data_IF_874407803868
#
_entry.id   IF_874407803868
#
_cell.length_a   1.000
_cell.length_b   1.000
_cell.length_c   1.000
_cell.angle_alpha   90.00
_cell.angle_beta   90.00
_cell.angle_gamma   90.00
#
_symmetry.space_group_name_H-M   'P 1'
#
loop_
_entity.id
_entity.type
_entity.pdbx_description
1 polymer ?
#
# COMPACT_ATOMS: atom_id res chain seq x y z
N UNK A 1 -37.55 23.88 -38.55
CA UNK A 1 -35.97 23.97 -37.90
C UNK A 1 -36.27 23.85 -36.48
N UNK A 2 -35.79 22.27 -36.38
CA UNK A 2 -36.04 21.61 -35.03
C UNK A 2 -35.28 22.23 -34.00
N UNK A 3 -36.36 22.82 -32.99
CA UNK A 3 -35.68 23.07 -31.47
C UNK A 3 -34.75 22.22 -30.55
N UNK A 4 -35.20 20.85 -31.12
CA UNK A 4 -33.88 20.28 -30.65
C UNK A 4 -32.24 19.72 -30.70
N UNK A 5 -32.19 20.29 -32.18
CA UNK A 5 -30.76 20.68 -32.44
C UNK A 5 -30.40 21.59 -31.84
N UNK A 6 -30.92 22.79 -31.14
CA UNK A 6 -30.28 23.84 -30.65
C UNK A 6 -29.68 23.43 -29.09
N UNK A 7 -30.52 22.52 -28.79
CA UNK A 7 -30.12 22.23 -26.98
C UNK A 7 -28.77 21.39 -27.68
N UNK A 8 -28.83 21.11 -28.31
CA UNK A 8 -27.55 19.34 -27.98
C UNK A 8 -26.32 19.88 -29.14
N UNK A 9 -26.34 21.20 -29.41
CA UNK A 9 -25.30 21.64 -30.34
C UNK A 9 -23.70 22.22 -29.40
N UNK A 10 -23.92 22.57 -28.63
CA UNK A 10 -23.09 22.85 -27.63
C UNK A 10 -22.91 22.07 -25.96
N UNK A 11 -22.00 21.01 -26.05
CA UNK A 11 -22.14 20.52 -24.62
C UNK A 11 -21.38 20.84 -23.64
N UNK A 12 -20.79 22.81 -24.43
CA UNK A 12 -20.18 23.46 -23.43
C UNK A 12 -20.92 24.64 -22.88
N UNK A 13 -21.89 24.52 -23.20
CA UNK A 13 -22.80 25.30 -22.30
C UNK A 13 -23.08 25.67 -21.05
N UNK A 14 -21.86 26.16 -20.10
CA UNK A 14 -21.93 26.58 -18.62
C UNK A 14 -22.96 26.00 -18.31
N UNK A 15 -23.24 25.32 -17.38
CA UNK A 15 -24.76 24.54 -16.36
C UNK A 15 -24.34 25.56 -14.99
N UNK A 16 -25.73 25.77 -15.08
CA UNK A 16 -25.60 26.83 -13.27
C UNK A 16 -25.19 25.98 -12.60
N UNK A 17 -24.59 26.74 -11.50
CA UNK A 17 -23.99 25.72 -10.17
C UNK A 17 -24.75 24.81 -9.83
N UNK A 18 -26.01 25.10 -9.45
CA UNK A 18 -26.81 24.37 -8.75
C UNK A 18 -27.01 22.68 -9.89
N UNK A 19 -26.81 23.15 -10.91
CA UNK A 19 -26.97 21.58 -11.87
C UNK A 19 -25.77 20.89 -11.46
N UNK A 20 -24.54 21.51 -11.47
CA UNK A 20 -22.78 21.45 -11.03
C UNK A 20 -23.22 20.17 -9.68
N UNK A 21 -23.62 21.05 -8.79
CA UNK A 21 -23.99 20.70 -6.96
C UNK A 21 -24.86 19.32 -7.69
N UNK A 22 -25.65 19.79 -7.78
CA UNK A 22 -26.94 18.00 -8.22
C UNK A 22 -26.07 16.96 -8.63
N UNK A 23 -25.09 17.16 -9.64
CA UNK A 23 -24.40 16.19 -9.84
C UNK A 23 -23.22 15.66 -8.94
N UNK A 24 -22.89 15.99 -8.24
CA UNK A 24 -21.85 15.80 -7.39
C UNK A 24 -22.76 15.37 -5.98
N UNK A 25 -23.63 15.76 -6.03
CA UNK A 25 -24.82 15.36 -4.83
C UNK A 25 -25.12 13.58 -4.96
N UNK A 26 -25.88 13.64 -6.52
CA UNK A 26 -25.82 12.20 -6.74
C UNK A 26 -25.23 11.07 -7.24
N UNK A 27 -23.99 11.85 -7.58
CA UNK A 27 -22.31 10.91 -7.39
C UNK A 27 -22.26 10.40 -5.95
N UNK A 28 -22.23 10.80 -4.64
CA UNK A 28 -22.05 10.28 -3.27
C UNK A 28 -22.89 9.70 -3.30
N UNK A 29 -24.28 10.12 -3.39
CA UNK A 29 -25.91 9.21 -2.94
C UNK A 29 -25.55 7.82 -3.64
N UNK A 30 -24.89 7.71 -4.74
CA UNK A 30 -24.53 6.52 -5.73
C UNK A 30 -23.84 6.15 -5.09
N UNK A 31 -22.36 6.27 -4.60
CA UNK A 31 -21.14 5.81 -4.04
C UNK A 31 -21.69 5.36 -2.59
N UNK A 32 -22.87 5.53 -1.83
CA UNK A 32 -22.91 5.23 -0.49
C UNK A 32 -23.57 3.71 -0.49
N UNK A 33 -24.24 3.24 -1.75
CA UNK A 33 -24.51 1.57 -1.11
C UNK A 33 -23.23 1.15 -1.55
N UNK A 34 -22.46 1.53 -2.72
CA UNK A 34 -21.23 0.80 -3.28
C UNK A 34 -20.17 0.60 -2.34
N UNK A 35 -19.83 1.24 -1.33
CA UNK A 35 -19.25 1.87 -0.32
C UNK A 35 -19.59 0.69 1.05
N UNK A 36 -20.86 0.54 1.10
CA UNK A 36 -21.60 -0.33 1.91
C UNK A 36 -21.35 -1.67 1.51
N UNK A 37 -21.29 -1.73 0.75
CA UNK A 37 -21.29 -3.08 -0.26
C UNK A 37 -19.74 -3.71 -0.04
N UNK A 38 -18.44 -2.48 -0.36
CA UNK A 38 -17.41 -3.19 -0.12
C UNK A 38 -16.87 -3.05 0.83
N UNK A 39 -17.66 -2.98 2.15
CA UNK A 39 -17.27 -2.57 3.87
C UNK A 39 -17.80 -3.95 4.00
N UNK A 40 -18.89 -5.03 3.50
CA UNK A 40 -19.75 -5.97 3.50
C UNK A 40 -18.49 -6.93 3.73
N UNK A 41 -18.93 -8.26 4.96
CA UNK A 41 -17.79 -9.39 5.43
C UNK A 41 -18.37 -10.28 4.06
N UNK A 42 -19.11 -10.30 3.22
CA UNK A 42 -19.60 -10.99 2.13
C UNK A 42 -18.32 -10.37 1.11
N UNK A 43 -18.42 -9.30 0.92
CA UNK A 43 -17.32 -8.88 -0.08
C UNK A 43 -15.65 -9.57 0.49
N UNK A 44 -15.42 -9.15 1.32
CA UNK A 44 -14.34 -9.80 1.77
C UNK A 44 -13.69 -11.18 2.04
N UNK A 45 -14.64 -11.75 2.06
CA UNK A 45 -14.86 -13.47 1.96
C UNK A 45 -14.60 -14.04 0.69
N UNK A 46 -15.29 -12.75 -0.76
CA UNK A 46 -15.73 -13.81 -1.64
C UNK A 46 -14.82 -13.18 -2.89
N UNK A 47 -14.42 -12.12 -2.77
CA UNK A 47 -13.88 -11.29 -3.91
C UNK A 47 -12.39 -10.53 -3.61
N UNK A 48 -12.29 -9.91 -2.29
CA UNK A 48 -11.02 -9.07 -2.25
C UNK A 48 -10.56 -8.19 -1.10
N UNK A 49 -9.61 -9.09 -0.72
CA UNK A 49 -8.48 -8.75 0.32
C UNK A 49 -7.83 -7.51 0.22
N UNK A 50 -8.30 -6.35 1.00
CA UNK A 50 -7.97 -4.95 0.84
C UNK A 50 -6.43 -5.07 0.93
N UNK A 51 -5.99 -5.26 1.88
CA UNK A 51 -4.89 -5.85 2.38
C UNK A 51 -3.65 -6.43 1.56
N UNK A 52 -4.52 -7.13 0.96
CA UNK A 52 -3.65 -7.79 -0.55
C UNK A 52 -3.33 -6.47 -2.00
N UNK A 53 -3.78 -5.64 -1.41
CA UNK A 53 -4.29 -4.43 -2.71
C UNK A 53 -2.62 -3.81 -3.15
N UNK A 54 -2.31 -3.61 -4.19
CA UNK A 54 -1.24 -2.97 -4.65
C UNK A 54 -0.83 -1.40 -3.71
N UNK A 55 -2.01 -1.21 -3.93
CA UNK A 55 -2.33 0.58 -2.86
C UNK A 55 -1.76 0.68 -1.68
N UNK A 56 -1.93 -0.65 -0.94
CA UNK A 56 -1.73 -0.94 0.22
C UNK A 56 -0.45 -1.31 0.43
N UNK A 57 0.41 -1.78 -0.57
CA UNK A 57 1.86 -2.00 -0.87
C UNK A 57 2.57 -0.54 -0.98
N UNK A 58 1.94 -0.10 -1.57
CA UNK A 58 2.49 1.36 -2.57
C UNK A 58 2.48 2.21 -0.98
N UNK A 59 1.43 2.24 -0.20
CA UNK A 59 1.59 3.05 1.07
C UNK A 59 2.46 2.03 2.25
N UNK A 60 2.37 1.10 2.41
CA UNK A 60 3.98 0.66 3.33
C UNK A 60 5.23 1.57 2.50
N UNK A 61 5.37 1.61 1.52
CA UNK A 61 6.95 1.98 0.74
C UNK A 61 7.13 3.50 0.74
N UNK A 62 6.13 4.51 0.64
CA UNK A 62 5.53 5.58 0.25
C UNK A 62 5.51 6.24 1.75
N UNK A 63 6.40 7.32 2.19
CA UNK A 63 5.41 7.83 3.52
C UNK A 63 4.26 8.33 3.64
N UNK A 64 3.21 8.59 4.25
CA UNK A 64 2.04 9.25 4.04
C UNK A 64 2.06 10.33 4.16
N UNK A 65 2.64 11.55 4.20
CA UNK A 65 2.59 12.62 3.28
C UNK A 65 2.84 12.50 1.80
N UNK A 66 4.06 11.86 1.47
CA UNK A 66 3.77 11.69 -0.02
C UNK A 66 2.73 10.95 -0.92
N UNK A 67 2.41 10.52 -0.11
CA UNK A 67 1.56 9.61 -0.81
C UNK A 67 0.23 10.09 -0.72
N UNK A 68 0.38 10.88 0.25
CA UNK A 68 -1.25 12.08 0.31
C UNK A 68 -0.52 13.00 -0.88
N UNK A 69 0.64 13.72 -1.05
CA UNK A 69 0.50 14.45 -2.52
C UNK A 69 0.14 13.56 -3.75
N UNK A 70 0.85 12.13 -3.93
CA UNK A 70 0.39 11.64 -5.01
C UNK A 70 -0.79 11.65 -5.00
N UNK A 71 -1.85 11.26 -4.07
CA UNK A 71 -3.17 10.93 -4.48
C UNK A 71 -3.98 11.92 -4.68
N UNK A 72 -3.52 13.29 -3.93
CA UNK A 72 -4.52 14.66 -4.18
C UNK A 72 -4.04 14.87 -5.27
N UNK A 73 -2.79 15.21 -5.47
CA UNK A 73 -2.26 16.29 -6.91
C UNK A 73 -1.84 15.54 -7.88
N UNK A 74 -0.68 14.92 -7.65
CA UNK A 74 -0.02 14.08 -8.97
C UNK A 74 -1.06 13.19 -10.10
N UNK A 75 -1.67 12.46 -8.98
CA UNK A 75 -2.49 11.38 -9.23
C UNK A 75 -3.76 12.21 -10.52
N UNK A 76 -4.40 12.89 -9.83
CA UNK A 76 -5.62 13.62 -10.43
C UNK A 76 -4.75 14.18 -11.97
N UNK A 77 -3.88 15.15 -11.46
CA UNK A 77 -3.18 16.02 -12.71
C UNK A 77 -2.97 15.29 -13.76
N UNK A 78 -2.28 13.95 -13.74
CA UNK A 78 -1.60 13.07 -14.52
C UNK A 78 -3.04 12.33 -15.26
N UNK A 79 -3.87 11.99 -14.62
CA UNK A 79 -5.28 10.97 -15.33
C UNK A 79 -5.77 12.05 -15.95
N UNK A 80 -5.97 13.67 -15.24
CA UNK A 80 -6.50 14.08 -16.02
C UNK A 80 -6.38 14.51 -18.00
N UNK A 81 -5.06 14.52 -17.88
CA UNK A 81 -4.16 14.45 -18.83
C UNK A 81 -4.47 13.49 -19.45
N UNK A 82 -4.36 12.73 -19.16
CA UNK A 82 -4.11 11.19 -19.89
C UNK A 82 -5.78 11.01 -20.25
N UNK A 83 -6.48 11.38 -19.44
CA UNK A 83 -7.91 10.70 -19.92
C UNK A 83 -8.70 11.51 -20.86
N UNK A 84 -8.89 12.65 -20.05
CA UNK A 84 -9.83 13.94 -20.57
C UNK A 84 -9.18 15.01 -21.53
N UNK A 85 -7.78 15.31 -21.48
CA UNK A 85 -6.81 16.28 -22.18
C UNK A 85 -7.37 16.69 -23.24
N UNK A 86 -7.91 15.56 -24.23
CA UNK A 86 -8.49 16.03 -25.37
C UNK A 86 -10.25 16.69 -25.57
N UNK A 87 -10.78 16.58 -24.19
CA UNK A 87 -12.14 17.07 -24.67
C UNK A 87 -12.01 18.27 -24.78
N UNK A 88 -11.40 18.91 -24.68
CA UNK A 88 -11.58 20.67 -25.15
C UNK A 88 -11.10 20.75 -26.70
N UNK A 89 -10.59 19.97 -27.25
CA UNK A 89 -10.27 19.61 -28.76
C UNK A 89 -9.64 20.74 -29.71
N UNK A 90 -8.69 21.26 -28.11
CA UNK A 90 -7.40 22.04 -28.77
C UNK A 90 -6.31 21.14 -29.05
N UNK A 91 -6.29 21.85 -30.94
CA UNK A 91 -4.94 20.99 -31.71
C UNK A 91 -3.60 20.56 -30.59
N UNK A 92 -3.52 21.48 -29.79
CA UNK A 92 -2.06 21.12 -28.87
C UNK A 92 -2.01 19.74 -27.79
N UNK A 93 -3.68 19.77 -27.87
CA UNK A 93 -4.20 18.71 -26.57
C UNK A 93 -4.18 17.46 -27.02
N UNK A 94 -4.36 17.36 -28.23
CA UNK A 94 -4.33 15.67 -29.04
C UNK A 94 -3.30 14.68 -28.81
N UNK A 95 -1.84 15.73 -29.42
CA UNK A 95 -0.94 15.53 -29.42
C UNK A 95 0.01 14.68 -27.90
N UNK A 96 -0.49 15.47 -26.92
CA UNK A 96 0.07 15.51 -25.58
C UNK A 96 -0.53 14.04 -25.09
N UNK A 97 -2.17 13.97 -25.03
CA UNK A 97 -3.08 12.66 -24.77
C UNK A 97 -2.57 11.77 -25.19
N UNK A 98 -2.48 11.26 -26.48
CA UNK A 98 -2.30 10.65 -27.61
C UNK A 98 -0.85 9.64 -27.31
N UNK A 99 0.25 11.01 -26.87
CA UNK A 99 1.66 10.38 -26.42
C UNK A 99 1.47 10.02 -24.97
N UNK A 100 1.04 11.09 -24.24
CA UNK A 100 1.14 10.25 -22.79
C UNK A 100 0.60 8.96 -22.45
N UNK A 101 -1.02 8.92 -23.25
CA UNK A 101 -1.65 7.57 -22.51
C UNK A 101 -0.83 5.91 -23.36
N UNK A 102 -0.11 6.79 -24.16
CA UNK A 102 1.07 5.58 -25.23
C UNK A 102 2.05 5.13 -24.06
N UNK A 103 2.55 6.12 -23.40
CA UNK A 103 3.83 6.02 -22.89
C UNK A 103 2.96 5.14 -20.83
N UNK A 104 2.57 5.76 -20.60
CA UNK A 104 1.81 5.03 -19.87
C UNK A 104 1.74 3.67 -20.06
N UNK A 105 0.80 3.34 -21.39
CA UNK A 105 0.55 1.44 -21.35
C UNK A 105 2.01 0.87 -21.64
N UNK A 106 3.28 1.79 -21.87
CA UNK A 106 4.34 0.60 -22.53
C UNK A 106 5.05 0.89 -20.80
N UNK A 107 5.13 1.83 -20.62
CA UNK A 107 6.13 2.04 -19.64
C UNK A 107 6.23 0.78 -18.58
N UNK A 108 4.95 0.09 -18.04
CA UNK A 108 5.00 -1.70 -17.51
C UNK A 108 5.78 -2.56 -18.30
N UNK A 109 5.89 -2.31 -19.60
CA UNK A 109 6.79 -3.25 -20.23
C UNK A 109 8.34 -2.99 -20.66
N UNK A 110 8.49 -2.15 -21.27
CA UNK A 110 10.14 -1.21 -20.99
C UNK A 110 10.11 0.27 -21.26
N UNK A 111 10.82 0.47 -20.92
CA UNK A 111 11.35 2.56 -20.89
C UNK A 111 11.57 2.52 -22.73
N UNK A 112 12.07 1.76 -23.25
CA UNK A 112 12.28 1.85 -24.69
C UNK A 112 11.32 1.79 -25.55
N UNK A 113 10.40 0.80 -25.23
CA UNK A 113 9.41 1.13 -25.79
C UNK A 113 8.35 1.96 -26.11
N UNK A 114 7.93 2.37 -24.55
CA UNK A 114 7.21 3.42 -24.00
C UNK A 114 7.75 4.71 -24.32
N UNK A 115 9.14 5.12 -25.14
CA UNK A 115 9.63 6.32 -25.10
C UNK A 115 9.26 6.45 -26.87
N UNK A 116 9.61 5.18 -27.79
CA UNK A 116 9.76 4.78 -29.14
C UNK A 116 8.35 4.54 -29.64
N UNK A 117 7.23 4.18 -28.67
CA UNK A 117 5.95 4.47 -29.26
C UNK A 117 5.28 5.66 -28.86
N UNK A 118 5.44 6.05 -27.70
CA UNK A 118 4.89 7.45 -27.75
C UNK A 118 5.74 8.93 -28.75
N UNK A 119 6.96 8.33 -29.16
CA UNK A 119 7.21 9.44 -30.03
C UNK A 119 6.62 8.65 -31.68
N UNK A 120 6.27 8.09 -32.23
CA UNK A 120 5.99 6.74 -33.33
C UNK A 120 4.22 7.80 -32.95
N UNK A 121 3.65 7.60 -32.04
CA UNK A 121 2.21 8.06 -31.55
C UNK A 121 1.96 9.85 -32.02
N UNK A 122 3.31 10.25 -31.40
CA UNK A 122 3.07 11.79 -31.33
C UNK A 122 3.34 12.17 -33.01
N UNK A 123 4.18 11.64 -33.70
CA UNK A 123 4.27 11.82 -35.23
C UNK A 123 2.74 11.57 -36.38
N UNK A 124 2.20 9.88 -35.90
CA UNK A 124 0.96 9.90 -36.40
C UNK A 124 -0.17 11.12 -35.92
N UNK A 125 -0.20 11.37 -34.75
CA UNK A 125 -1.51 12.39 -34.06
C UNK A 125 -1.24 13.57 -35.29
N UNK A 126 -0.06 14.17 -35.24
CA UNK A 126 0.02 15.33 -35.67
C UNK A 126 0.09 15.21 -37.23
N UNK A 127 0.10 14.48 -37.91
CA UNK A 127 0.01 14.02 -39.38
C UNK A 127 -1.53 14.16 -39.50
N UNK A 128 -2.66 13.63 -38.66
CA UNK A 128 -3.50 13.21 -38.61
C UNK A 128 -4.47 14.50 -37.80
N UNK A 129 -3.94 15.47 -37.17
CA UNK A 129 -4.79 16.00 -36.25
C UNK A 129 -5.82 16.77 -36.60
N UNK A 130 -6.14 16.87 -37.82
CA UNK A 130 -7.39 17.31 -38.56
C UNK A 130 -8.45 16.37 -38.73
N UNK A 131 -8.47 15.17 -39.03
CA UNK A 131 -9.05 14.11 -39.04
C UNK A 131 -8.85 13.24 -37.88
N UNK A 132 -8.25 13.57 -36.96
CA UNK A 132 -8.32 12.96 -35.38
C UNK A 132 -9.98 13.82 -34.70
N UNK A 133 -9.38 15.49 -34.45
CA UNK A 133 -10.08 16.52 -34.28
C UNK A 133 -11.61 16.39 -34.61
N UNK A 134 -11.84 16.50 -36.06
CA UNK A 134 -13.15 15.79 -36.80
C UNK A 134 -13.71 15.25 -36.31
N UNK A 135 -13.28 14.19 -36.14
CA UNK A 135 -14.01 12.47 -36.11
C UNK A 135 -14.13 12.42 -34.33
N UNK A 136 -13.46 13.01 -33.76
CA UNK A 136 -13.88 12.94 -31.88
C UNK A 136 -14.66 14.08 -32.08
N UNK A 137 -14.40 15.41 -32.48
CA UNK A 137 -16.23 16.48 -32.88
C UNK A 137 -17.27 15.61 -32.99
N UNK A 138 -17.24 15.13 -34.62
CA UNK A 138 -18.58 14.18 -34.80
C UNK A 138 -18.76 13.13 -34.08
N UNK A 139 -18.57 12.45 -33.39
CA UNK A 139 -18.63 11.24 -32.16
C UNK A 139 -17.92 11.34 -30.86
N UNK A 140 -18.09 12.84 -30.40
CA UNK A 140 -18.19 13.28 -29.33
C UNK A 140 -18.32 12.20 -27.74
N UNK A 141 -19.66 12.08 -28.09
CA UNK A 141 -20.56 10.95 -27.07
C UNK A 141 -19.21 9.60 -26.85
N UNK A 142 -19.44 8.97 -28.00
CA UNK A 142 -18.58 8.03 -27.69
C UNK A 142 -17.12 7.77 -27.68
N UNK A 143 -16.35 8.96 -27.89
CA UNK A 143 -14.77 9.12 -26.92
C UNK A 143 -15.18 9.64 -25.29
N UNK A 144 -16.32 10.34 -24.72
CA UNK A 144 -16.51 10.47 -23.89
C UNK A 144 -16.49 9.71 -23.16
N UNK A 145 -18.08 8.39 -23.60
CA UNK A 145 -18.16 7.32 -22.56
C UNK A 145 -17.31 6.46 -22.45
N UNK A 146 -16.20 6.32 -23.74
CA UNK A 146 -14.85 5.58 -23.60
C UNK A 146 -13.82 5.95 -22.90
N UNK A 147 -13.43 6.91 -22.37
CA UNK A 147 -12.72 7.98 -21.86
C UNK A 147 -12.75 7.26 -20.09
N UNK A 148 -14.22 7.72 -20.30
CA UNK A 148 -14.95 7.08 -18.42
C UNK A 148 -14.54 5.90 -18.34
N UNK A 149 -14.81 4.77 -19.51
CA UNK A 149 -15.09 3.72 -19.06
C UNK A 149 -13.54 3.08 -19.20
N UNK A 150 -12.41 3.62 -19.67
CA UNK A 150 -11.09 3.41 -20.11
C UNK A 150 -10.28 3.55 -18.37
N UNK A 151 -10.81 4.95 -17.92
CA UNK A 151 -10.59 5.76 -16.63
C UNK A 151 -11.16 4.18 -15.57
N UNK A 152 -11.85 3.89 -15.90
CA UNK A 152 -12.77 2.31 -14.45
C UNK A 152 -11.78 1.70 -15.07
N UNK A 153 -11.38 0.80 -16.40
CA UNK A 153 -10.51 -0.09 -16.39
C UNK A 153 -9.10 0.01 -15.80
N UNK A 154 -8.62 1.29 -16.38
CA UNK A 154 -7.12 1.45 -15.31
C UNK A 154 -7.01 1.43 -13.65
N UNK A 155 -7.78 1.25 -13.09
CA UNK A 155 -7.97 1.00 -11.81
C UNK A 155 -8.17 -0.32 -11.11
N UNK A 156 -8.35 -1.14 -12.74
CA UNK A 156 -8.35 -2.49 -12.35
C UNK A 156 -7.06 -2.80 -11.62
N UNK A 157 -6.22 -2.43 -12.28
CA UNK A 157 -4.53 -2.87 -11.29
C UNK A 157 -4.14 -2.69 -10.26
N UNK A 158 -5.52 -1.63 -9.62
CA UNK A 158 -5.84 -1.87 -7.53
C UNK A 158 -5.88 -3.17 -7.09
N UNK A 159 -6.88 -3.76 -8.09
CA UNK A 159 -7.20 -4.76 -7.40
C UNK A 159 -6.75 -6.47 -8.24
N UNK A 160 -7.08 -7.74 -7.12
CA UNK A 160 -6.78 -8.75 -8.08
C UNK A 160 -7.24 -8.89 -9.69
N UNK A 161 -7.21 -9.25 -10.34
CA UNK A 161 -7.64 -9.67 -11.81
C UNK A 161 -8.77 -10.60 -11.86
N UNK A 162 -9.47 -10.75 -10.91
CA UNK A 162 -10.68 -11.12 -11.12
C UNK A 162 -11.83 -11.13 -12.14
N UNK A 163 -12.78 -12.12 -12.11
CA UNK A 163 -14.35 -11.65 -12.98
C UNK A 163 -15.24 -10.71 -12.81
N UNK A 164 -14.86 -10.70 -11.51
CA UNK A 164 -15.54 -9.86 -10.22
C UNK A 164 -14.59 -8.60 -10.02
N UNK A 165 -13.71 -8.19 -10.61
CA UNK A 165 -13.69 -6.74 -10.07
C UNK A 165 -14.12 -5.91 -10.76
N UNK A 166 -14.87 -6.06 -12.38
CA UNK A 166 -15.83 -5.04 -12.62
C UNK A 166 -17.02 -4.36 -11.82
N UNK A 167 -17.47 -4.68 -11.12
CA UNK A 167 -18.36 -4.13 -9.95
C UNK A 167 -17.15 -3.17 -9.25
N UNK A 168 -15.67 -3.50 -9.01
CA UNK A 168 -14.81 -2.71 -8.31
C UNK A 168 -15.13 -1.09 -8.63
N UNK A 169 -14.89 -1.41 -9.91
CA UNK A 169 -14.75 -0.13 -10.92
C UNK A 169 -15.65 0.54 -10.80
N UNK A 170 -16.73 0.05 -10.63
CA UNK A 170 -18.13 1.36 -10.29
C UNK A 170 -18.22 2.47 -9.76
N UNK A 171 -16.91 3.26 -8.52
CA UNK A 171 -16.84 4.42 -7.46
C UNK A 171 -16.09 4.72 -9.10
N UNK A 172 -15.46 4.26 -9.61
CA UNK A 172 -13.98 5.13 -10.34
C UNK A 172 -15.12 5.48 -11.84
N UNK A 173 -15.92 4.69 -12.38
CA UNK A 173 -17.22 4.85 -13.20
C UNK A 173 -17.79 5.90 -12.91
N UNK A 174 -17.97 6.03 -11.91
CA UNK A 174 -19.32 7.07 -11.46
C UNK A 174 -18.75 8.78 -11.28
N UNK A 175 -17.16 8.60 -10.73
CA UNK A 175 -16.16 9.49 -10.60
C UNK A 175 -15.61 9.97 -12.01
N UNK A 176 -15.42 9.05 -12.81
CA UNK A 176 -14.97 9.59 -14.19
C UNK A 176 -15.88 9.93 -14.59
N UNK A 177 -16.98 9.73 -14.33
CA UNK A 177 -18.63 10.42 -15.32
C UNK A 177 -18.71 11.42 -15.21
N UNK A 178 -18.14 11.77 -13.63
CA UNK A 178 -18.95 13.54 -12.95
C UNK A 178 -17.64 14.16 -13.62
N UNK A 179 -16.52 13.67 -13.01
CA UNK A 179 -15.26 14.98 -13.34
C UNK A 179 -14.93 15.33 -14.91
N UNK A 180 -15.94 14.03 -15.67
CA UNK A 180 -16.13 14.50 -17.50
C UNK A 180 -17.04 15.61 -17.28
N UNK A 181 -17.95 15.24 -16.99
CA UNK A 181 -18.94 16.07 -17.07
C UNK A 181 -18.97 17.90 -16.22
N UNK A 182 -17.70 17.55 -15.04
CA UNK A 182 -17.59 19.18 -14.64
C UNK A 182 -16.37 20.03 -15.52
N UNK A 183 -15.66 18.89 -16.30
CA UNK A 183 -14.60 19.38 -17.31
C UNK A 183 -15.25 19.90 -18.47
N UNK A 184 -16.32 19.21 -19.32
CA UNK A 184 -16.94 19.98 -20.18
C UNK A 184 -17.41 21.01 -19.82
N UNK A 185 -17.88 21.07 -18.48
CA UNK A 185 -18.86 22.62 -18.33
C UNK A 185 -17.81 23.55 -18.01
N UNK A 186 -17.04 23.71 -17.19
CA UNK A 186 -15.90 24.34 -16.59
C UNK A 186 -14.45 24.20 -17.06
N UNK A 187 -13.81 23.45 -17.77
CA UNK A 187 -12.45 23.18 -18.13
C UNK A 187 -11.55 22.18 -17.43
N UNK A 188 -10.56 21.88 -18.32
CA UNK A 188 -9.60 20.82 -17.47
C UNK A 188 -9.39 21.16 -16.29
N UNK A 189 -8.90 22.88 -15.48
CA UNK A 189 -8.67 22.44 -14.45
C UNK A 189 -9.70 22.38 -13.19
N UNK A 190 -10.74 22.80 -13.70
CA UNK A 190 -12.14 22.33 -13.14
C UNK A 190 -12.09 20.83 -12.70
N UNK A 191 -11.98 20.59 -13.83
CA UNK A 191 -12.18 18.88 -13.24
C UNK A 191 -10.47 18.22 -12.75
N UNK A 192 -9.25 18.59 -12.40
CA UNK A 192 -8.11 18.58 -11.59
C UNK A 192 -8.52 18.93 -10.44
N UNK A 193 -9.81 20.04 -10.26
CA UNK A 193 -9.64 20.62 -8.88
C UNK A 193 -10.52 19.42 -7.66
N UNK A 194 -11.41 19.25 -8.94
CA UNK A 194 -12.76 18.32 -8.11
C UNK A 194 -11.93 17.01 -7.82
N UNK A 195 -11.55 16.44 -8.88
CA UNK A 195 -10.81 15.12 -8.81
C UNK A 195 -9.86 15.10 -7.84
N UNK A 196 -8.79 16.47 -7.58
CA UNK A 196 -7.71 16.71 -6.39
C UNK A 196 -8.32 16.55 -4.92
N UNK A 197 -9.87 17.32 -4.81
CA UNK A 197 -10.80 17.57 -4.06
C UNK A 197 -11.17 16.07 -3.44
N UNK A 198 -11.60 15.22 -4.61
CA UNK A 198 -12.44 13.82 -4.04
C UNK A 198 -11.08 13.31 -3.47
N UNK A 199 -9.81 12.84 -4.23
CA UNK A 199 -9.13 11.93 -3.53
C UNK A 199 -8.41 12.70 -2.39
N UNK A 200 -8.27 13.91 -2.30
CA UNK A 200 -7.67 14.57 -1.13
C UNK A 200 -8.38 13.79 0.05
N UNK A 201 -9.65 14.36 -0.34
CA UNK A 201 -11.05 14.00 1.20
C UNK A 201 -10.82 12.47 1.37
N UNK A 202 -10.00 11.21 0.62
CA UNK A 202 -9.85 10.23 0.74
C UNK A 202 -8.04 10.03 1.15
N UNK A 203 -7.94 10.46 0.33
CA UNK A 203 -5.94 10.56 1.35
C UNK A 203 -6.16 11.16 2.81
N UNK A 204 -7.17 12.13 3.14
CA UNK A 204 -7.08 12.44 4.88
C UNK A 204 -6.89 11.49 5.08
N UNK A 205 -7.59 10.52 5.58
CA UNK A 205 -7.26 9.32 6.00
C UNK A 205 -6.35 9.23 6.56
N UNK A 206 -5.42 9.27 5.78
CA UNK A 206 -4.46 8.70 5.91
C UNK A 206 -3.42 9.61 6.88
N UNK A 207 -3.55 11.18 6.69
CA UNK A 207 -3.08 11.84 6.83
C UNK A 207 -3.35 12.52 8.29
N UNK A 208 -4.68 12.36 8.35
CA UNK A 208 -5.46 13.01 9.79
C UNK A 208 -4.81 12.76 10.86
N UNK A 209 -3.92 11.23 10.70
CA UNK A 209 -3.26 10.95 12.67
C UNK A 209 -1.81 11.84 12.79
N UNK A 210 -1.55 12.01 11.69
CA UNK A 210 -0.19 12.94 11.95
C UNK A 210 -0.86 14.66 12.01
N UNK A 211 -1.95 14.52 11.80
CA UNK A 211 -2.00 16.09 12.08
C UNK A 211 -2.73 16.49 13.10
N UNK A 212 -3.73 15.69 13.81
CA UNK A 212 -4.32 15.90 14.99
C UNK A 212 -3.71 14.88 16.23
N UNK A 213 -1.99 13.92 15.89
CA UNK A 213 -1.48 13.28 16.85
C UNK A 213 -1.45 13.60 18.34
N UNK A 214 -1.94 13.03 18.64
CA UNK A 214 -1.58 13.55 20.40
C UNK A 214 -0.31 12.79 21.13
N UNK A 215 0.49 13.37 21.72
CA UNK A 215 1.50 12.55 22.63
C UNK A 215 0.45 11.82 23.78
N UNK A 216 1.20 10.52 23.81
CA UNK A 216 0.64 9.93 24.40
C UNK A 216 2.00 9.41 25.45
N UNK A 217 1.64 8.43 26.99
CA UNK A 217 2.36 8.53 28.58
C UNK A 217 2.24 7.20 28.62
N UNK A 218 2.83 7.03 29.14
CA UNK A 218 2.17 5.44 30.02
C UNK A 218 3.53 5.90 31.63
N UNK A 219 2.89 5.51 32.93
CA UNK A 219 3.95 5.63 34.13
C UNK A 219 3.35 4.60 34.86
N UNK A 220 4.13 3.04 35.25
CA UNK A 220 3.55 2.45 36.23
C UNK A 220 5.10 2.51 37.31
N UNK A 221 5.41 1.47 38.34
CA UNK A 221 6.24 1.30 39.64
C UNK A 221 7.70 0.87 38.51
N UNK A 222 7.04 0.13 36.99
CA UNK A 222 8.29 -0.47 36.65
C UNK A 222 8.87 0.18 35.82
N UNK A 223 8.26 0.62 34.47
CA UNK A 223 7.87 1.40 33.05
C UNK A 223 7.31 2.58 33.16
N UNK A 224 8.31 3.62 32.08
CA UNK A 224 7.80 4.68 31.49
C UNK A 224 7.96 4.82 30.29
N UNK A 225 6.88 5.17 29.42
CA UNK A 225 6.82 4.86 28.01
C UNK A 225 6.00 6.16 27.43
N UNK A 226 6.43 6.68 26.69
CA UNK A 226 6.19 7.97 26.04
C UNK A 226 6.11 7.66 24.63
N UNK A 227 4.87 7.93 23.64
CA UNK A 227 5.13 8.17 21.99
C UNK A 227 4.40 9.31 21.76
N UNK A 228 4.34 9.76 19.98
CA UNK A 228 4.34 10.40 19.34
C UNK A 228 4.49 10.14 18.38
N UNK A 229 3.59 10.70 17.24
CA UNK A 229 3.06 10.18 16.26
C UNK A 229 4.67 10.77 15.24
N UNK A 230 5.01 10.05 14.43
CA UNK A 230 6.11 10.42 13.72
C UNK A 230 6.16 10.96 12.84
N UNK A 231 6.98 10.94 11.35
CA UNK A 231 7.84 12.33 10.51
C UNK A 231 6.86 11.48 8.98
N UNK A 232 5.41 12.22 8.96
CA UNK A 232 4.36 11.72 8.14
C UNK A 232 5.31 11.56 6.49
N UNK A 233 6.60 12.39 6.35
CA UNK A 233 7.40 12.95 5.52
C UNK A 233 8.96 11.69 4.94
N UNK A 234 8.93 10.50 6.09
CA UNK A 234 10.07 9.85 5.99
C UNK A 234 9.27 8.51 6.48
N UNK A 235 10.17 7.53 5.80
CA UNK A 235 9.92 6.31 6.36
C UNK A 235 11.46 6.01 6.92
N UNK A 236 12.60 6.24 7.33
CA UNK A 236 13.49 5.74 7.79
C UNK A 236 12.83 5.47 9.47
N UNK A 237 13.10 4.27 9.51
CA UNK A 237 13.32 3.73 10.83
C UNK A 237 14.21 3.85 11.98
N UNK A 238 14.58 4.20 13.40
CA UNK A 238 15.96 3.65 14.29
C UNK A 238 14.90 3.18 15.00
N UNK A 239 16.32 2.07 15.83
CA UNK A 239 16.24 1.45 17.01
C UNK A 239 17.40 1.36 17.67
N UNK A 240 17.08 1.96 19.40
CA UNK A 240 18.20 2.25 20.05
C UNK A 240 17.56 1.10 20.97
N UNK A 241 18.86 0.34 21.95
CA UNK A 241 17.73 -0.58 22.71
C UNK A 241 19.23 -1.00 23.54
N UNK A 242 18.74 -0.97 25.15
CA UNK A 242 19.90 -1.26 26.39
C UNK A 242 19.21 -2.29 27.17
N UNK A 243 19.71 -2.34 28.16
CA UNK A 243 19.28 -3.21 29.28
C UNK A 243 17.72 -2.88 29.80
N UNK A 244 17.86 -1.76 29.79
CA UNK A 244 16.74 -0.45 30.45
C UNK A 244 15.75 0.26 29.91
N UNK A 245 15.80 0.69 28.34
CA UNK A 245 15.49 1.58 27.95
C UNK A 245 15.37 0.65 25.96
N UNK A 246 14.64 1.15 25.30
CA UNK A 246 14.33 1.21 23.85
C UNK A 246 13.78 2.33 23.71
N UNK A 247 14.45 3.04 22.64
CA UNK A 247 13.95 4.18 21.59
C UNK A 247 13.67 3.35 20.40
N UNK A 248 12.29 3.68 19.77
CA UNK A 248 12.02 3.70 18.24
C UNK A 248 12.26 5.22 17.92
N UNK A 249 12.44 5.08 16.77
CA UNK A 249 12.09 6.97 15.83
C UNK A 249 12.07 6.17 14.34
N UNK A 250 10.35 7.25 14.16
CA UNK A 250 9.36 7.01 13.37
C UNK A 250 9.22 5.35 12.96
N UNK A 251 8.87 4.56 13.64
CA UNK A 251 8.74 3.60 13.58
C UNK A 251 7.04 3.26 13.40
N UNK A 252 7.20 2.01 12.56
CA UNK A 252 5.63 1.53 12.28
C UNK A 252 4.76 1.27 13.62
N UNK A 253 3.62 1.56 13.70
CA UNK A 253 2.81 1.03 15.24
C UNK A 253 2.80 -0.39 15.69
N UNK A 254 2.42 -1.60 14.32
CA UNK A 254 2.67 -2.40 14.04
C UNK A 254 3.88 -3.15 14.01
N UNK A 255 5.17 -2.51 14.34
CA UNK A 255 6.79 -2.62 14.57
C UNK A 255 6.88 -2.66 15.75
N UNK A 256 6.23 -1.73 16.44
CA UNK A 256 6.26 -1.38 18.06
C UNK A 256 6.11 -2.06 18.93
N UNK A 257 4.19 -2.42 18.41
CA UNK A 257 3.61 -3.48 19.08
C UNK A 257 4.13 -4.91 18.99
N UNK A 258 5.13 -5.47 17.92
CA UNK A 258 5.54 -6.73 17.40
C UNK A 258 6.80 -7.00 18.30
N UNK A 259 7.91 -5.99 18.64
CA UNK A 259 8.74 -5.94 19.24
C UNK A 259 7.90 -5.86 20.95
N UNK A 260 7.33 -5.58 21.18
CA UNK A 260 6.69 -5.28 22.73
C UNK A 260 6.36 -6.74 22.66
N UNK A 261 5.55 -7.33 22.32
CA UNK A 261 4.57 -8.50 22.20
C UNK A 261 6.13 -9.41 22.20
N UNK A 262 6.97 -9.84 21.66
CA UNK A 262 7.67 -10.34 21.80
C UNK A 262 8.63 -10.24 22.88
N UNK A 263 8.53 -9.19 23.23
CA UNK A 263 9.51 -9.09 24.80
C UNK A 263 9.04 -9.57 26.08
N UNK A 264 7.80 -9.67 26.14
CA UNK A 264 7.08 -10.37 27.08
C UNK A 264 6.31 -12.08 27.18
N UNK A 265 6.40 -12.00 25.54
CA UNK A 265 5.78 -13.38 24.93
C UNK A 265 6.60 -14.14 24.40
N UNK A 266 7.55 -14.53 24.32
CA UNK A 266 8.81 -14.61 23.72
C UNK A 266 8.92 -15.19 22.27
N UNK A 267 7.48 -16.46 22.17
CA UNK A 267 6.90 -16.73 21.40
C UNK A 267 5.95 -17.25 20.53
N UNK A 268 5.39 -15.62 20.75
CA UNK A 268 4.32 -15.31 20.02
C UNK A 268 4.13 -14.84 18.74
N UNK A 269 3.14 -15.12 17.72
CA UNK A 269 2.83 -14.49 16.31
C UNK A 269 2.25 -13.38 16.86
N UNK A 270 2.71 -12.50 16.16
CA UNK A 270 2.00 -10.91 16.41
C UNK A 270 1.70 -10.28 15.02
N UNK A 271 0.09 -10.73 14.29
CA UNK A 271 -0.10 -10.53 13.28
C UNK A 271 -0.90 -8.93 13.10
N UNK A 272 -0.68 -8.19 12.58
CA UNK A 272 -0.74 -6.62 12.95
C UNK A 272 -0.59 -6.00 11.42
N UNK A 273 -0.79 -6.92 10.16
CA UNK A 273 -0.91 -6.52 9.06
C UNK A 273 -1.72 -5.13 8.43
N UNK A 274 -3.22 -5.34 9.37
CA UNK A 274 -4.33 -4.59 9.27
C UNK A 274 -4.09 -3.17 9.53
N UNK A 275 -3.05 -2.98 10.74
CA UNK A 275 -2.50 -1.55 11.79
C UNK A 275 -1.82 -0.37 10.49
N UNK A 276 -2.76 0.50 10.91
CA UNK A 276 -2.33 1.79 10.37
C UNK A 276 -1.10 2.00 9.95
N UNK A 277 -0.51 2.66 9.06
CA UNK A 277 0.38 2.83 8.54
C UNK A 277 1.10 4.18 9.21
N UNK A 278 0.51 4.76 10.36
CA UNK A 278 0.73 5.57 11.72
C UNK A 278 2.50 5.18 11.88
N UNK A 279 3.46 6.10 11.66
CA UNK A 279 4.57 5.89 12.25
C UNK A 279 4.36 7.21 13.72
N UNK A 280 5.46 6.39 14.71
CA UNK A 280 5.75 6.76 15.88
C UNK A 280 7.21 7.12 15.87
N UNK A 281 7.44 7.44 17.25
CA UNK A 281 8.55 8.02 17.82
C UNK A 281 8.17 7.47 19.79
N UNK A 282 8.91 6.64 20.03
CA UNK A 282 8.39 6.17 21.14
C UNK A 282 9.43 5.23 21.78
N UNK A 283 9.64 5.78 23.15
CA UNK A 283 10.65 5.82 24.59
C UNK A 283 10.26 4.88 25.17
N UNK A 284 11.20 4.04 25.61
CA UNK A 284 10.28 3.36 26.65
C UNK A 284 11.51 2.78 27.38
N UNK A 285 11.77 3.26 29.18
CA UNK A 285 12.09 3.37 30.20
C UNK A 285 12.23 2.02 30.85
N UNK A 286 12.56 1.22 32.04
CA UNK A 286 12.52 -0.20 32.53
C UNK A 286 13.18 -1.42 32.22
N UNK A 287 12.82 -2.12 33.04
CA UNK A 287 13.08 -3.38 32.69
C UNK A 287 12.96 -3.97 31.60
N UNK A 288 13.43 -4.42 30.59
CA UNK A 288 12.68 -5.02 29.39
C UNK A 288 12.49 -6.13 29.25
N UNK A 289 13.07 -7.02 30.62
CA UNK A 289 13.04 -8.51 30.94
C UNK A 289 10.90 -8.57 31.76
N UNK A 290 10.84 -7.70 31.94
CA UNK A 290 9.28 -7.34 32.95
C UNK A 290 8.49 -7.70 31.41
N UNK A 291 7.34 -7.92 32.41
CA UNK A 291 6.03 -8.25 31.88
C UNK A 291 5.34 -6.32 31.26
N UNK A 292 5.55 -6.72 29.79
CA UNK A 292 4.96 -5.28 29.37
C UNK A 292 3.34 -4.95 28.81
N UNK A 293 2.43 -5.83 29.58
CA UNK A 293 1.15 -6.36 29.09
C UNK A 293 0.46 -4.82 29.25
N UNK A 294 0.65 -4.12 30.03
CA UNK A 294 0.15 -2.61 30.92
C UNK A 294 0.64 -1.60 29.66
N UNK A 295 1.92 -1.88 29.63
CA UNK A 295 2.25 -0.90 28.55
C UNK A 295 1.54 -1.05 26.85
N UNK A 296 1.58 -2.07 26.77
CA UNK A 296 1.28 -2.82 25.46
C UNK A 296 -0.84 -2.24 24.95
N UNK A 297 -1.14 -2.60 26.49
CA UNK A 297 -2.42 -2.10 26.09
C UNK A 297 -2.93 -0.99 26.13
N UNK A 298 -2.19 0.31 26.74
CA UNK A 298 -2.52 1.33 27.06
C UNK A 298 -1.59 2.26 25.41
N UNK A 299 -0.60 1.67 24.81
CA UNK A 299 -0.16 2.02 23.37
C UNK A 299 -1.30 2.07 22.58
N UNK A 300 -1.60 0.34 22.77
CA UNK A 300 -2.49 0.02 22.07
C UNK A 300 -3.97 0.72 21.42
N UNK A 301 -4.54 1.32 23.26
CA UNK A 301 -5.96 2.23 23.34
C UNK A 301 -5.50 3.41 22.47
N UNK A 302 -4.51 3.84 22.88
CA UNK A 302 -4.43 5.39 22.25
C UNK A 302 -4.19 5.06 20.36
N UNK A 303 -4.03 4.36 19.95
CA UNK A 303 -3.88 4.10 18.59
C UNK A 303 -5.56 3.30 18.14
N UNK A 304 -6.84 3.39 19.10
CA UNK A 304 -7.75 2.40 19.14
C UNK A 304 -7.22 1.13 17.99
N UNK A 305 -6.49 0.50 19.20
CA UNK A 305 -6.68 -0.92 18.59
C UNK A 305 -6.89 -1.76 19.46
N UNK A 306 -7.52 -3.11 18.42
CA UNK A 306 -7.82 -4.02 19.54
C UNK A 306 -6.99 -5.73 19.26
N UNK A 307 -6.51 -6.26 20.10
CA UNK A 307 -5.47 -7.13 20.75
C UNK A 307 -6.30 -8.11 21.06
N UNK A 308 -6.56 -9.10 20.09
CA UNK A 308 -7.10 -10.15 19.99
C UNK A 308 -6.01 -11.32 20.31
N UNK A 309 -6.55 -12.50 21.58
CA UNK A 309 -5.37 -13.92 21.18
C UNK A 309 -6.58 -14.59 20.82
N UNK A 310 -5.50 -15.51 19.84
CA UNK A 310 -6.09 -16.87 19.27
C UNK A 310 -4.97 -18.24 19.71
N UNK A 311 -5.53 -18.94 20.43
CA UNK A 311 -4.19 -20.27 20.10
C UNK A 311 -4.84 -21.32 18.95
N UNK A 312 -4.11 -21.79 18.16
CA UNK A 312 -4.25 -22.46 16.89
C UNK A 312 -3.24 -23.33 17.04
N UNK A 313 -3.63 -24.37 16.04
CA UNK A 313 -2.80 -25.36 15.36
C UNK A 313 -1.79 -25.16 14.19
N UNK A 314 -0.76 -24.71 14.27
CA UNK A 314 -0.26 -23.61 13.37
C UNK A 314 1.27 -25.07 12.72
N UNK A 315 1.29 -25.41 11.44
CA UNK A 315 2.75 -25.29 11.29
C UNK A 315 3.80 -24.92 11.46
N UNK A 316 4.84 -24.65 12.33
CA UNK A 316 6.15 -24.49 13.27
C UNK A 316 7.08 -25.01 12.42
N UNK A 317 8.07 -24.42 12.12
CA UNK A 317 9.41 -24.48 11.60
C UNK A 317 10.18 -24.71 12.93
N UNK A 318 11.28 -25.88 12.71
CA UNK A 318 12.28 -26.07 13.66
C UNK A 318 13.58 -25.90 13.14
N UNK A 319 14.45 -25.50 13.41
CA UNK A 319 15.78 -25.46 12.75
C UNK A 319 16.97 -26.14 14.00
N UNK A 320 17.49 -27.01 12.59
CA UNK A 320 18.62 -27.93 13.55
C UNK A 320 19.91 -27.77 12.82
N UNK A 321 21.39 -27.73 12.85
CA UNK A 321 22.43 -27.93 12.22
C UNK A 321 22.20 -29.65 11.95
N UNK A 322 22.78 -29.89 10.79
CA UNK A 322 22.84 -31.12 9.37
C UNK A 322 24.53 -31.01 9.84
N UNK A 323 24.56 -32.36 11.10
CA UNK A 323 26.09 -32.57 11.11
C UNK A 323 26.49 -33.36 10.04
N UNK A 324 25.91 -33.85 9.24
CA UNK A 324 26.66 -34.88 7.92
C UNK A 324 26.52 -33.50 6.85
N UNK A 325 26.29 -32.65 6.58
CA UNK A 325 26.50 -31.56 5.82
C UNK A 325 27.47 -30.64 5.74
N UNK A 326 28.23 -30.06 5.31
CA UNK A 326 29.55 -29.45 4.56
C UNK A 326 28.74 -28.02 3.79
N UNK A 327 29.03 -27.03 4.47
CA UNK A 327 28.66 -25.77 4.23
C UNK A 327 29.33 -25.33 3.39
N UNK A 328 28.54 -24.74 2.06
CA UNK A 328 29.24 -24.11 1.23
C UNK A 328 29.59 -22.63 1.58
N UNK A 329 29.24 -22.02 2.79
CA UNK A 329 29.14 -20.91 3.17
C UNK A 329 28.74 -19.58 2.09
N UNK A 330 28.41 -18.36 2.33
CA UNK A 330 28.27 -17.22 1.46
C UNK A 330 29.35 -16.62 0.97
N UNK A 331 29.38 -16.27 -0.20
CA UNK A 331 30.25 -16.04 -0.90
C UNK A 331 30.51 -14.60 -0.70
N UNK A 332 31.53 -13.69 -0.98
CA UNK A 332 31.78 -12.12 -1.37
C UNK A 332 30.90 -11.35 -2.26
N UNK A 333 30.95 -11.88 -3.06
CA UNK A 333 29.62 -11.59 -4.39
C UNK A 333 28.77 -11.50 -3.44
N UNK A 334 28.02 -12.53 -3.39
CA UNK A 334 26.50 -13.48 -2.51
C UNK A 334 26.33 -11.82 -1.44
N UNK A 335 27.41 -12.01 -0.69
CA UNK A 335 27.30 -10.96 0.51
C UNK A 335 26.89 -9.54 0.28
N UNK A 336 27.77 -8.88 -1.32
CA UNK A 336 27.78 -7.66 -1.25
C UNK A 336 26.53 -7.25 -2.10
N UNK A 337 25.61 -8.00 -3.22
CA UNK A 337 24.79 -8.47 -3.73
C UNK A 337 23.01 -8.19 -2.96
N UNK A 338 23.70 -8.92 -1.90
CA UNK A 338 22.29 -9.14 -0.65
C UNK A 338 22.32 -8.65 0.37
N UNK A 339 23.21 -7.86 0.36
CA UNK A 339 23.41 -6.40 1.53
C UNK A 339 22.90 -5.31 0.80
N UNK A 340 23.02 -5.03 -0.48
CA UNK A 340 22.81 -4.07 -1.05
C UNK A 340 20.52 -4.56 -1.04
N UNK A 341 20.50 -5.91 -1.34
CA UNK A 341 19.12 -5.48 -1.34
C UNK A 341 18.87 -5.40 0.19
N UNK A 342 19.23 -5.64 1.20
CA UNK A 342 18.82 -5.84 2.68
C UNK A 342 18.46 -7.28 2.75
N UNK A 343 18.69 -8.52 2.20
CA UNK A 343 18.49 -9.73 2.20
C UNK A 343 19.47 -9.84 3.21
N UNK A 344 20.91 -9.94 3.41
CA UNK A 344 21.77 -10.49 3.93
C UNK A 344 21.87 -10.59 5.96
N UNK A 345 21.98 -11.23 6.28
CA UNK A 345 22.00 -11.22 8.08
C UNK A 345 23.32 -11.93 8.15
N UNK A 346 24.36 -11.09 8.76
CA UNK A 346 25.76 -11.73 9.63
C UNK A 346 25.80 -11.71 10.81
N UNK A 347 26.52 -13.08 11.25
CA UNK A 347 27.28 -13.07 12.14
C UNK A 347 25.82 -13.26 13.52
N UNK A 348 24.94 -14.87 12.86
CA UNK A 348 23.42 -14.36 13.76
C UNK A 348 23.62 -15.65 14.79
N UNK A 349 23.22 -15.83 15.43
CA UNK A 349 23.00 -17.28 16.21
C UNK A 349 21.98 -18.08 15.81
N UNK A 350 21.45 -19.23 16.27
CA UNK A 350 20.18 -19.89 15.66
C UNK A 350 19.21 -19.38 16.56
N UNK A 351 18.81 -18.37 17.57
CA UNK A 351 17.79 -18.41 17.99
C UNK A 351 17.54 -16.86 17.28
N UNK A 352 18.90 -16.08 16.91
CA UNK A 352 18.84 -14.95 15.62
C UNK A 352 18.31 -15.38 14.37
N UNK A 353 18.48 -16.08 13.79
CA UNK A 353 18.01 -17.01 12.56
C UNK A 353 16.86 -17.41 12.98
N UNK A 354 16.20 -18.05 13.75
CA UNK A 354 14.44 -18.21 14.04
C UNK A 354 13.88 -16.96 13.65
N UNK A 355 13.97 -15.99 15.13
CA UNK A 355 13.74 -14.67 15.26
C UNK A 355 13.34 -14.02 13.76
N UNK A 356 14.49 -14.02 13.24
CA UNK A 356 14.59 -13.05 11.73
C UNK A 356 13.50 -13.89 10.24
N UNK A 357 13.66 -15.02 10.38
CA UNK A 357 12.60 -15.89 9.38
C UNK A 357 11.35 -15.77 10.53
N UNK A 358 10.88 -15.44 11.70
CA UNK A 358 9.74 -15.55 11.84
C UNK A 358 9.24 -14.20 11.80
N UNK A 359 10.04 -12.75 11.68
CA UNK A 359 9.64 -11.60 11.71
C UNK A 359 9.46 -11.32 9.87
N UNK A 360 10.28 -12.35 8.83
CA UNK A 360 10.15 -12.26 7.66
C UNK A 360 8.93 -13.19 6.64
N UNK A 361 8.37 -14.19 7.60
CA UNK A 361 7.34 -14.89 6.73
C UNK A 361 6.45 -15.02 8.13
N UNK A 362 6.37 -14.43 9.04
CA UNK A 362 5.08 -14.87 9.67
C UNK A 362 4.81 -15.79 10.34
N UNK A 363 5.54 -17.04 10.13
CA UNK A 363 5.42 -18.57 11.10
C UNK A 363 6.43 -18.22 12.00
N UNK A 364 5.99 -19.16 12.91
CA UNK A 364 6.85 -19.87 13.86
C UNK A 364 8.15 -20.48 13.67
N UNK A 365 9.26 -20.04 14.07
CA UNK A 365 10.65 -20.85 13.87
C UNK A 365 11.25 -20.74 15.43
N UNK A 366 11.63 -22.38 15.44
CA UNK A 366 11.96 -22.45 16.82
C UNK A 366 13.54 -22.80 16.69
N UNK A 367 14.17 -22.79 17.91
CA UNK A 367 15.99 -23.57 17.39
C UNK A 367 15.58 -24.40 18.79
N UNK A 368 15.69 -25.75 18.76
CA UNK A 368 15.86 -26.32 20.31
C UNK A 368 16.71 -25.85 21.00
N UNK A 369 16.63 -25.69 22.07
CA UNK A 369 17.66 -24.75 22.86
C UNK A 369 18.85 -25.79 23.10
N UNK A 370 19.96 -25.16 23.35
CA UNK A 370 21.46 -25.19 23.98
C UNK A 370 21.90 -26.09 22.85
N UNK A 371 23.11 -25.38 22.08
CA UNK A 371 24.54 -26.09 22.74
C UNK A 371 25.30 -25.06 21.37
N UNK A 372 24.94 -24.49 20.56
CA UNK A 372 25.83 -23.99 19.67
C UNK A 372 26.42 -22.50 20.06
N UNK A 373 27.72 -21.98 20.39
CA UNK A 373 27.89 -20.47 19.91
C UNK A 373 27.87 -20.64 18.60
N UNK A 374 27.51 -21.41 17.62
CA UNK A 374 28.05 -20.91 15.73
C UNK A 374 27.28 -19.85 15.39
N UNK A 375 28.04 -18.96 15.08
CA UNK A 375 27.63 -17.77 14.19
C UNK A 375 27.47 -17.59 12.66
N UNK A 376 26.26 -17.61 12.09
CA UNK A 376 25.42 -17.85 11.13
C UNK A 376 25.59 -16.52 9.90
N UNK A 377 26.09 -16.60 8.88
CA UNK A 377 25.86 -15.85 7.66
C UNK A 377 24.88 -15.97 6.79
N UNK A 378 23.62 -15.80 7.06
CA UNK A 378 22.61 -16.43 5.53
C UNK A 378 21.74 -14.76 4.95
N UNK A 379 21.31 -15.44 4.09
CA UNK A 379 20.20 -14.40 2.98
C UNK A 379 19.13 -14.89 2.72
N UNK A 380 18.16 -13.91 3.15
CA UNK A 380 16.60 -14.21 2.30
C UNK A 380 16.56 -14.66 1.20
N UNK A 381 15.68 -15.67 0.87
CA UNK A 381 15.61 -15.50 -0.88
C UNK A 381 14.09 -14.50 -1.04
N UNK A 382 14.11 -13.67 -2.24
CA UNK A 382 13.16 -13.16 -2.40
C UNK A 382 11.87 -14.02 -3.27
N UNK A 383 12.35 -15.23 -3.87
CA UNK A 383 11.30 -16.27 -4.15
C UNK A 383 10.83 -16.55 -3.17
N UNK A 384 11.06 -16.92 -1.91
CA UNK A 384 10.07 -17.45 -0.62
C UNK A 384 10.93 -18.14 0.15
N UNK A 385 9.64 -18.82 1.13
CA UNK A 385 10.51 -19.33 2.13
C UNK A 385 10.81 -20.50 1.81
N UNK A 386 10.36 -21.60 0.62
CA UNK A 386 11.09 -22.47 0.37
C UNK A 386 12.08 -22.47 0.06
N UNK A 387 13.00 -21.51 -1.27
CA UNK A 387 13.73 -21.37 -1.50
C UNK A 387 14.84 -20.87 -0.22
N UNK A 388 14.43 -19.94 0.69
CA UNK A 388 15.43 -19.83 1.46
C UNK A 388 15.52 -20.96 2.48
N UNK A 389 14.66 -21.65 2.64
CA UNK A 389 15.11 -22.94 3.17
C UNK A 389 16.33 -23.95 2.78
N UNK A 390 16.00 -24.07 1.40
CA UNK A 390 17.07 -24.51 0.72
C UNK A 390 18.10 -23.89 1.00
N UNK A 391 18.41 -22.31 1.26
CA UNK A 391 19.97 -22.05 1.05
C UNK A 391 20.46 -21.84 2.55
N UNK A 392 19.58 -22.06 3.66
CA UNK A 392 20.01 -22.20 4.68
C UNK A 392 20.55 -23.48 4.80
N UNK A 393 19.81 -24.54 4.40
CA UNK A 393 20.64 -25.63 4.13
C UNK A 393 22.18 -25.85 3.33
N UNK A 394 22.58 -25.44 2.34
CA UNK A 394 22.66 -25.65 1.35
C UNK A 394 23.98 -24.54 2.01
N UNK A 395 24.13 -22.98 2.33
CA UNK A 395 25.21 -22.46 2.76
C UNK A 395 25.35 -22.99 3.89
N UNK A 396 24.74 -22.99 5.07
CA UNK A 396 24.64 -23.05 6.09
C UNK A 396 24.58 -24.64 7.27
N UNK A 397 24.27 -25.33 6.14
CA UNK A 397 23.63 -26.65 6.96
C UNK A 397 22.77 -26.78 7.92
N UNK A 398 22.13 -25.78 8.28
CA UNK A 398 20.53 -25.82 8.24
C UNK A 398 19.58 -26.21 8.37
N UNK A 399 19.34 -27.51 8.66
CA UNK A 399 18.16 -27.85 8.37
C UNK A 399 16.89 -27.43 8.68
N UNK A 400 15.91 -27.57 8.39
CA UNK A 400 14.61 -26.94 8.59
C UNK A 400 13.25 -28.03 9.05
N UNK A 401 12.57 -28.55 9.89
CA UNK A 401 11.91 -29.20 10.07
C UNK A 401 10.66 -28.68 10.47
N UNK A 402 9.40 -29.20 9.78
CA UNK A 402 8.22 -28.93 9.86
C UNK A 402 7.54 -29.80 11.25
N UNK A 403 7.20 -28.73 11.71
CA UNK A 403 6.39 -29.69 13.50
C UNK A 403 5.01 -28.64 13.64
N UNK A 404 3.87 -29.47 13.76
CA UNK A 404 2.95 -28.90 14.47
C UNK A 404 2.85 -28.57 15.16
N UNK A 405 2.70 -27.29 16.19
CA UNK A 405 2.97 -26.83 17.90
C UNK A 405 1.27 -26.10 17.60
N UNK A 406 0.95 -26.24 18.83
CA UNK A 406 -0.05 -24.58 19.14
C UNK A 406 0.50 -23.30 19.84
N UNK A 407 0.20 -22.54 18.71
CA UNK A 407 0.97 -20.82 18.84
C UNK A 407 -0.33 -19.72 19.52
N UNK A 408 0.43 -19.26 20.28
CA UNK A 408 -0.40 -18.28 20.70
C UNK A 408 -0.16 -17.03 19.37
N UNK A 409 -0.96 -16.44 19.24
CA UNK A 409 -1.28 -15.39 18.00
C UNK A 409 -2.45 -14.98 18.43
N UNK A 410 -0.87 -12.91 18.64
CA UNK A 410 -2.14 -11.82 18.89
C UNK A 410 -2.34 -10.96 17.33
N UNK A 411 -3.96 -11.31 17.12
CA UNK A 411 -4.29 -10.23 16.18
C UNK A 411 -3.93 -8.91 16.46
N UNK A 412 -3.65 -8.25 15.59
CA UNK A 412 -4.06 -6.64 15.86
C UNK A 412 -5.23 -6.05 14.83
N UNK A 413 -5.87 -5.55 15.21
CA UNK A 413 -6.83 -4.86 14.37
C UNK A 413 -7.41 -3.93 14.69
N UNK A 414 -8.04 -2.80 13.83
CA UNK A 414 -8.47 -1.46 14.35
C UNK A 414 -9.96 -1.32 14.81
N UNK A 415 -10.13 -0.72 15.94
CA UNK A 415 -11.49 -0.79 16.59
C UNK A 415 -12.43 -0.48 15.69
N UNK A 416 -13.58 -0.98 14.82
CA UNK A 416 -14.38 -0.40 14.12
C UNK A 416 -15.35 0.73 14.33
N UNK A 417 -14.89 1.73 13.28
CA UNK A 417 -15.70 3.06 13.77
C UNK A 417 -17.00 2.66 13.86
#
# INVERSE_FOLDING_TARGET
MNRLKILYRDPRRKQPLSVLVGAVVLHIVLLIPILMLYQSEWMAENFYDINDSQIMEVARIIPAGWLFILMAVAAPLWEETVFRLWMGLRGRALPVFTTGATIVTFLNYSMPLALGGGVLVLILTYTNLHRLKHHMDIHFRWWFYGSVFLFGLAHLGNFELTIWALPLIMPQLLLGLAISFIRVQRGFWMGVLFHAGWNGALGLIIIVPYLFASEGSFENNTHKANWEVGNAWSNSTSMTSSDTAVQFSNADVGRVLRWMIHQYEGYALVDANEVITTRVDFDLRGPLASDLSEVVLAFSSDFGLRIDTVNELELSYELSIDTACSPLGVTREDKTINEFLGLYYGNQNMDQVASILQSEYGIRFSSPMNESDDRFNFFLSPDGIEETFRLLHLKNCIRVDTVEREVLRYQISADSF
#
